data_IF_012834109149
#
_entry.id   IF_012834109149
#
_cell.length_a   1.000
_cell.length_b   1.000
_cell.length_c   1.000
_cell.angle_alpha   90.00
_cell.angle_beta   90.00
_cell.angle_gamma   90.00
#
_symmetry.space_group_name_H-M   'P 1'
#
loop_
_entity.id
_entity.type
_entity.pdbx_description
1 polymer ?
#
# COMPACT_ATOMS: atom_id res chain seq x y z
N UNK A 1 31.18 45.46 47.16
CA UNK A 1 31.63 45.57 45.65
C UNK A 1 31.04 43.98 45.30
N UNK A 2 30.46 44.30 43.65
CA UNK A 2 29.89 42.97 42.61
C UNK A 2 31.00 42.52 42.28
N UNK A 3 31.55 41.22 41.99
CA UNK A 3 32.44 40.62 41.02
C UNK A 3 32.03 40.81 39.79
N UNK A 4 32.78 41.31 38.77
CA UNK A 4 32.24 41.94 37.64
C UNK A 4 33.13 40.21 37.33
N UNK A 5 32.74 39.38 36.50
CA UNK A 5 33.07 38.06 35.89
C UNK A 5 33.64 38.73 34.74
N UNK A 6 34.88 38.86 34.34
CA UNK A 6 35.73 38.97 33.25
C UNK A 6 35.08 37.60 31.95
N UNK A 7 34.16 37.76 31.71
CA UNK A 7 33.38 37.11 30.51
C UNK A 7 35.05 36.82 29.46
N UNK A 8 35.06 35.73 29.16
CA UNK A 8 36.93 35.72 28.16
C UNK A 8 35.72 36.19 26.81
N UNK A 9 36.33 36.70 26.10
CA UNK A 9 35.65 36.38 24.62
C UNK A 9 35.84 35.51 23.93
N UNK A 10 36.47 35.06 24.24
CA UNK A 10 36.97 33.57 23.31
C UNK A 10 36.06 32.53 23.90
N UNK A 11 35.40 32.42 25.23
CA UNK A 11 34.12 31.77 25.53
C UNK A 11 32.66 31.99 25.00
N UNK A 12 32.67 33.48 24.59
CA UNK A 12 31.43 33.75 24.20
C UNK A 12 31.69 33.84 22.68
N UNK A 13 32.16 33.66 22.18
CA UNK A 13 32.33 32.94 20.66
C UNK A 13 32.00 31.29 20.87
N UNK A 14 32.74 30.75 21.81
CA UNK A 14 32.54 29.42 21.76
C UNK A 14 31.08 29.22 21.35
N UNK A 15 30.36 29.50 22.77
CA UNK A 15 29.24 29.06 23.57
C UNK A 15 28.19 29.76 22.15
N UNK A 16 28.30 30.93 21.32
CA UNK A 16 28.02 31.19 20.32
C UNK A 16 27.69 30.49 19.08
N UNK A 17 29.06 29.80 19.07
CA UNK A 17 29.11 28.70 17.66
C UNK A 17 28.33 27.76 17.97
N UNK A 18 28.28 27.23 19.68
CA UNK A 18 27.51 25.97 19.39
C UNK A 18 26.20 25.92 19.44
N UNK A 19 25.68 27.07 20.13
CA UNK A 19 24.20 27.33 19.88
C UNK A 19 23.88 27.49 18.34
N UNK A 20 24.82 27.98 17.62
CA UNK A 20 24.37 28.47 15.96
C UNK A 20 24.54 26.63 15.62
N UNK A 21 25.40 26.17 16.15
CA UNK A 21 25.50 24.59 15.33
C UNK A 21 24.46 23.48 15.43
N UNK A 22 23.75 24.13 16.93
CA UNK A 22 22.65 22.78 17.83
C UNK A 22 21.33 23.47 17.22
N UNK A 23 21.02 24.81 16.68
CA UNK A 23 20.52 25.36 15.82
C UNK A 23 20.48 25.00 14.40
N UNK A 24 21.38 24.56 13.57
CA UNK A 24 21.92 24.14 12.32
C UNK A 24 21.51 22.92 11.91
N UNK A 25 21.30 22.41 13.34
CA UNK A 25 21.54 20.61 13.01
C UNK A 25 19.87 20.42 13.05
N UNK A 26 19.76 19.27 12.09
CA UNK A 26 18.48 19.17 11.60
C UNK A 26 17.65 18.31 12.59
N UNK A 27 16.44 19.01 12.42
CA UNK A 27 15.48 18.23 13.62
C UNK A 27 15.19 16.94 13.45
N UNK A 28 15.16 16.16 14.44
CA UNK A 28 15.27 14.82 14.93
C UNK A 28 14.17 13.60 13.72
N UNK A 29 13.08 15.09 13.39
CA UNK A 29 11.81 14.48 12.10
C UNK A 29 11.97 15.06 11.43
N UNK A 30 13.20 15.94 10.95
CA UNK A 30 14.31 16.12 9.51
C UNK A 30 15.34 14.86 9.20
N UNK A 31 16.01 14.33 10.30
CA UNK A 31 16.30 13.03 10.02
C UNK A 31 15.95 11.67 10.06
N UNK A 32 14.32 11.35 10.26
CA UNK A 32 13.85 10.55 10.11
C UNK A 32 12.48 10.65 8.81
N UNK A 33 12.85 11.70 8.42
CA UNK A 33 12.39 12.26 7.59
C UNK A 33 12.91 11.97 5.90
N UNK A 34 14.32 12.27 6.06
CA UNK A 34 15.77 11.87 5.06
C UNK A 34 15.93 10.40 4.71
N UNK A 35 15.94 9.64 6.20
CA UNK A 35 15.69 7.77 5.97
C UNK A 35 14.71 6.87 5.06
N UNK A 36 13.55 7.77 5.63
CA UNK A 36 12.33 7.34 4.66
C UNK A 36 12.59 7.85 3.49
N UNK A 37 12.70 8.85 2.96
CA UNK A 37 13.26 9.16 1.30
C UNK A 37 13.80 8.26 0.72
N UNK A 38 14.97 8.09 1.59
CA UNK A 38 16.11 7.17 1.45
C UNK A 38 16.22 5.70 1.51
N UNK A 39 15.06 5.01 1.81
CA UNK A 39 14.25 4.01 2.03
C UNK A 39 13.40 3.53 0.60
N UNK A 40 12.61 4.81 0.69
CA UNK A 40 11.38 4.88 -0.43
C UNK A 40 12.39 5.21 -1.51
N UNK A 41 13.69 5.99 -1.92
CA UNK A 41 14.29 5.88 -3.31
C UNK A 41 14.85 4.18 -3.49
N UNK A 42 14.93 3.29 -2.39
CA UNK A 42 15.41 2.21 -2.70
C UNK A 42 14.20 0.96 -3.43
N UNK A 43 12.99 1.58 -2.82
CA UNK A 43 12.04 0.77 -2.83
C UNK A 43 11.52 1.10 -4.78
N UNK A 44 11.98 2.11 -5.39
CA UNK A 44 11.39 2.69 -6.09
C UNK A 44 12.89 2.23 -7.15
N UNK A 45 13.91 1.84 -7.13
CA UNK A 45 14.47 1.35 -7.51
C UNK A 45 14.28 0.00 -8.22
N UNK A 46 13.84 -0.76 -6.89
CA UNK A 46 13.73 -2.26 -6.72
C UNK A 46 12.15 -2.17 -7.88
N UNK A 47 11.69 -1.54 -7.62
CA UNK A 47 10.34 -1.46 -8.38
C UNK A 47 10.71 -1.56 -10.19
N UNK A 48 11.19 -0.25 -10.28
CA UNK A 48 11.58 -0.43 -11.85
C UNK A 48 12.38 -1.50 -12.50
N UNK A 49 13.50 -2.05 -11.61
CA UNK A 49 13.85 -3.41 -12.16
C UNK A 49 13.03 -4.59 -12.58
N UNK A 50 11.94 -4.55 -11.72
CA UNK A 50 10.92 -5.93 -11.97
C UNK A 50 10.15 -5.36 -12.47
N UNK A 51 9.76 -4.45 -13.31
CA UNK A 51 8.62 -3.81 -14.13
C UNK A 51 9.57 -4.14 -15.41
N UNK A 52 10.88 -4.19 -15.43
CA UNK A 52 11.23 -4.78 -16.70
C UNK A 52 11.30 -6.15 -17.30
N UNK A 53 11.49 -6.41 -16.17
CA UNK A 53 11.22 -8.11 -16.54
C UNK A 53 9.91 -8.62 -16.74
N UNK A 54 9.00 -8.03 -16.21
CA UNK A 54 7.70 -9.12 -16.24
C UNK A 54 6.79 -8.41 -17.41
N UNK A 55 7.11 -8.64 -18.79
CA UNK A 55 6.79 -8.54 -20.27
C UNK A 55 5.51 -9.48 -20.01
N UNK A 56 4.32 -9.56 -19.38
CA UNK A 56 2.75 -10.38 -19.90
C UNK A 56 2.02 -9.57 -19.94
N UNK A 57 1.03 -9.12 -20.59
CA UNK A 57 -0.25 -8.55 -20.59
C UNK A 57 -1.38 -9.75 -20.33
N UNK A 58 -1.72 -9.07 -18.77
CA UNK A 58 -2.17 -9.79 -17.90
C UNK A 58 -3.27 -8.90 -17.25
N UNK A 59 -3.95 -9.11 -16.26
CA UNK A 59 -4.54 -7.82 -15.44
C UNK A 59 -3.85 -7.29 -14.66
N UNK A 60 -4.18 -5.69 -14.17
CA UNK A 60 -2.32 -4.84 -13.47
C UNK A 60 -3.03 -5.44 -12.43
N UNK A 61 -1.93 -6.47 -11.57
CA UNK A 61 -1.66 -6.81 -10.23
C UNK A 61 -0.03 -5.45 -9.56
N UNK A 62 -0.74 -5.27 -9.10
CA UNK A 62 0.15 -3.72 -8.69
C UNK A 62 1.26 -4.70 -7.30
N UNK A 63 2.42 -4.88 -7.50
CA UNK A 63 3.69 -5.35 -6.72
C UNK A 63 2.85 -4.52 -5.03
N UNK A 64 3.31 -4.70 -3.78
CA UNK A 64 2.96 -4.12 -2.71
C UNK A 64 4.37 -3.05 -2.62
N UNK A 65 5.28 -2.75 -3.22
CA UNK A 65 6.29 -1.85 -3.31
C UNK A 65 5.76 -0.64 -4.01
N UNK A 66 5.23 -1.03 -5.20
CA UNK A 66 4.21 0.07 -5.51
C UNK A 66 3.25 0.65 -5.09
N UNK A 67 2.48 -0.35 -4.13
CA UNK A 67 1.52 0.39 -3.40
C UNK A 67 2.18 0.99 -1.80
N UNK A 68 3.11 0.47 -1.68
CA UNK A 68 3.77 1.83 -0.76
C UNK A 68 4.23 2.96 -0.82
N UNK A 69 5.21 3.11 -2.07
CA UNK A 69 5.63 4.23 -2.93
C UNK A 69 4.33 4.85 -3.39
N UNK A 70 2.82 4.84 -3.56
CA UNK A 70 2.23 5.14 -4.05
C UNK A 70 0.96 6.48 -2.54
N UNK A 71 1.61 5.09 -1.33
CA UNK A 71 0.78 6.04 -0.16
C UNK A 71 1.77 6.81 0.81
N UNK A 72 3.19 6.92 0.32
CA UNK A 72 4.22 8.10 0.61
C UNK A 72 3.92 8.98 -0.46
N UNK A 73 4.20 8.85 -1.43
CA UNK A 73 4.20 9.85 -2.02
C UNK A 73 2.68 10.60 -2.26
N UNK A 74 1.89 9.95 -1.96
CA UNK A 74 0.31 10.65 -1.22
C UNK A 74 0.05 11.06 0.14
N UNK A 75 0.66 10.40 1.41
CA UNK A 75 0.18 10.75 2.84
C UNK A 75 1.86 11.47 3.24
N UNK A 76 2.99 11.06 3.10
CA UNK A 76 4.10 11.35 3.10
C UNK A 76 4.40 12.92 2.42
N UNK A 77 4.25 12.40 1.57
CA UNK A 77 5.28 13.70 0.66
C UNK A 77 3.65 14.92 -0.17
N UNK A 78 2.74 14.39 -0.06
CA UNK A 78 1.31 14.88 -0.17
C UNK A 78 1.02 15.60 -1.63
N UNK A 79 1.83 14.88 -2.18
CA UNK A 79 1.58 15.15 -4.07
C UNK A 79 -0.01 14.32 -4.40
N UNK A 80 0.06 15.50 -5.38
CA UNK A 80 -1.56 14.69 -6.49
C UNK A 80 -1.40 13.39 -6.53
N UNK A 81 -2.62 12.40 -6.40
CA UNK A 81 -3.27 11.24 -6.59
C UNK A 81 -2.21 11.12 -8.03
N UNK A 82 -2.17 11.88 -9.20
CA UNK A 82 -1.80 11.42 -10.56
C UNK A 82 -0.40 11.30 -10.44
N UNK A 83 0.09 12.45 -9.95
CA UNK A 83 1.68 12.35 -9.42
C UNK A 83 2.41 11.59 -8.78
N UNK A 84 1.64 11.26 -7.79
CA UNK A 84 1.67 9.60 -6.78
C UNK A 84 1.55 8.28 -7.65
N UNK A 85 0.52 7.94 -8.68
CA UNK A 85 0.78 7.23 -9.29
C UNK A 85 2.08 6.82 -10.59
N UNK A 86 2.12 7.86 -11.29
CA UNK A 86 3.15 8.07 -12.15
C UNK A 86 4.38 7.44 -11.34
N UNK A 87 4.81 8.47 -10.13
CA UNK A 87 5.78 7.94 -9.78
C UNK A 87 5.72 6.28 -8.92
N UNK A 88 4.64 5.66 -8.78
CA UNK A 88 4.84 4.23 -7.78
C UNK A 88 4.65 3.34 -9.08
N UNK A 89 4.56 3.75 -10.66
CA UNK A 89 4.54 2.95 -11.57
C UNK A 89 2.51 2.61 -11.53
N UNK A 90 2.03 3.28 -10.95
CA UNK A 90 0.74 2.62 -10.82
C UNK A 90 0.29 3.26 -12.38
N UNK A 91 -1.06 2.95 -12.92
CA UNK A 91 -1.77 3.85 -13.67
C UNK A 91 -2.76 4.87 -12.82
N UNK A 92 -3.05 5.76 -13.54
CA UNK A 92 -3.25 7.11 -13.53
C UNK A 92 -4.80 6.78 -12.87
N UNK A 93 -5.64 5.97 -13.70
CA UNK A 93 -6.95 5.81 -12.62
C UNK A 93 -6.95 4.84 -11.83
N UNK A 94 -6.14 4.10 -11.58
CA UNK A 94 -6.41 3.27 -10.32
C UNK A 94 -5.77 3.77 -9.09
N UNK A 95 -4.48 5.22 -9.27
CA UNK A 95 -4.89 5.82 -8.37
C UNK A 95 -5.21 7.06 -8.20
N UNK A 96 -5.71 7.51 -8.69
CA UNK A 96 -7.46 8.29 -8.45
C UNK A 96 -8.38 7.54 -7.55
N UNK A 97 -8.99 6.59 -8.23
CA UNK A 97 -9.38 5.54 -7.32
C UNK A 97 -9.28 5.22 -5.94
N UNK A 98 -7.67 4.73 -5.84
CA UNK A 98 -7.60 4.06 -4.80
C UNK A 98 -7.41 5.49 -3.15
N UNK A 99 -7.03 7.03 -4.20
CA UNK A 99 -7.19 8.12 -3.06
C UNK A 99 -8.30 8.89 -3.00
N UNK A 100 -9.12 8.56 -3.98
CA UNK A 100 -10.56 8.34 -3.48
C UNK A 100 -11.30 7.46 -2.27
N UNK A 101 -10.71 6.18 -2.77
CA UNK A 101 -11.28 5.22 -1.47
C UNK A 101 -10.20 5.65 -0.57
N UNK A 102 -9.40 5.92 -0.20
CA UNK A 102 -8.52 6.57 1.00
C UNK A 102 -8.83 7.62 1.64
N UNK A 103 -9.74 8.43 0.71
CA UNK A 103 -10.66 10.22 1.76
C UNK A 103 -11.52 9.75 2.13
N UNK A 104 -12.52 8.70 1.61
CA UNK A 104 -13.65 8.08 2.16
C UNK A 104 -13.83 7.30 2.81
N UNK A 105 -12.39 6.50 3.15
CA UNK A 105 -12.21 5.38 3.89
C UNK A 105 -10.85 5.07 4.43
N UNK A 106 -10.35 5.83 5.58
CA UNK A 106 -8.91 6.33 6.13
C UNK A 106 -8.23 5.09 6.17
N UNK A 107 -8.75 4.18 7.08
CA UNK A 107 -8.87 2.73 7.43
C UNK A 107 -8.67 1.79 6.30
N UNK A 108 -8.58 1.66 4.87
CA UNK A 108 -9.02 1.14 4.29
C UNK A 108 -7.49 0.65 3.83
N UNK A 109 -7.45 -0.79 3.40
CA UNK A 109 -6.25 -1.54 3.35
C UNK A 109 -6.34 -1.95 1.85
N UNK A 110 -5.47 -1.37 1.09
CA UNK A 110 -4.84 -1.06 0.11
C UNK A 110 -3.89 -2.56 -0.02
N UNK A 111 -3.49 -2.72 0.95
CA UNK A 111 -2.74 -4.51 0.61
C UNK A 111 -3.55 -5.02 0.37
N UNK A 112 -5.15 -5.07 0.74
CA UNK A 112 -6.02 -6.51 0.70
C UNK A 112 -6.44 -7.12 -0.60
N UNK A 113 -6.79 -7.82 -0.84
CA UNK A 113 -6.93 -8.29 -2.07
C UNK A 113 -8.40 -7.58 -2.71
N UNK A 114 -8.29 -7.04 -3.48
CA UNK A 114 -9.20 -6.26 -4.45
C UNK A 114 -10.84 -7.15 -5.11
N UNK A 115 -9.73 -8.38 -5.31
CA UNK A 115 -10.48 -9.68 -6.44
C UNK A 115 -11.52 -10.15 -5.63
N UNK A 116 -11.96 -10.36 -4.28
CA UNK A 116 -13.08 -11.39 -4.26
C UNK A 116 -14.19 -10.43 -3.07
N UNK A 117 -13.93 -9.06 -2.56
CA UNK A 117 -15.27 -8.54 -1.77
C UNK A 117 -16.46 -8.91 -2.92
N UNK A 118 -17.34 -9.21 -2.68
CA UNK A 118 -18.56 -9.47 -2.67
C UNK A 118 -19.36 -9.48 -4.80
N UNK A 119 -18.24 -10.47 -4.80
CA UNK A 119 -18.63 -10.72 -6.35
C UNK A 119 -19.05 -12.47 -6.42
N UNK A 120 -19.22 -13.25 -5.30
CA UNK A 120 -20.73 -14.23 -5.53
C UNK A 120 -21.37 -13.54 -6.03
N UNK A 121 -21.76 -14.01 -7.05
CA UNK A 121 -23.13 -13.72 -8.03
C UNK A 121 -24.21 -14.33 -6.62
N UNK A 122 -25.45 -13.75 -6.57
CA UNK A 122 -26.42 -13.87 -5.78
C UNK A 122 -27.17 -15.09 -6.22
N UNK A 123 -26.90 -16.16 -5.47
CA UNK A 123 -27.29 -18.08 -6.33
C UNK A 123 -28.43 -17.71 -7.00
N UNK A 124 -28.10 -17.82 -8.17
CA UNK A 124 -29.66 -17.88 -9.52
C UNK A 124 -30.53 -18.71 -9.23
N UNK A 125 -30.30 -19.79 -8.33
CA UNK A 125 -31.09 -20.91 -7.77
C UNK A 125 -31.31 -20.78 -6.95
N UNK A 126 -32.49 -21.01 -6.62
CA UNK A 126 -32.90 -20.56 -4.74
C UNK A 126 -32.73 -22.10 -4.36
N UNK A 127 -32.62 -22.59 -2.79
CA UNK A 127 -32.18 -23.48 -2.21
C UNK A 127 -33.42 -24.53 -2.40
N UNK A 128 -34.75 -24.85 -2.59
CA UNK A 128 -35.69 -25.56 -3.15
C UNK A 128 -34.99 -26.00 -5.08
N UNK A 129 -34.61 -25.36 -5.50
CA UNK A 129 -34.63 -25.90 -6.71
C UNK A 129 -32.96 -26.69 -6.86
N UNK A 130 -32.07 -26.28 -6.08
CA UNK A 130 -30.94 -27.50 -5.60
C UNK A 130 -31.06 -28.30 -5.45
N UNK A 131 -32.08 -28.83 -4.54
CA UNK A 131 -32.45 -29.97 -3.92
C UNK A 131 -33.24 -30.93 -4.57
N UNK A 132 -33.79 -30.41 -5.50
CA UNK A 132 -34.67 -30.71 -6.75
C UNK A 132 -34.03 -31.38 -7.75
N UNK A 133 -32.91 -30.67 -8.42
CA UNK A 133 -31.73 -31.10 -8.68
C UNK A 133 -31.08 -32.41 -8.56
N UNK A 134 -30.84 -32.27 -7.10
CA UNK A 134 -29.61 -33.00 -6.02
C UNK A 134 -30.92 -34.28 -6.42
N UNK A 135 -32.02 -34.39 -6.06
CA UNK A 135 -32.94 -35.48 -5.58
C UNK A 135 -33.04 -35.88 -7.23
N UNK A 136 -33.34 -35.47 -8.28
CA UNK A 136 -33.28 -35.97 -9.55
C UNK A 136 -32.31 -37.00 -9.68
N UNK A 137 -31.49 -36.39 -9.83
CA UNK A 137 -29.58 -37.06 -9.61
C UNK A 137 -29.67 -38.27 -9.30
N UNK A 138 -30.25 -38.35 -8.01
CA UNK A 138 -29.82 -39.51 -7.10
C UNK A 138 -31.18 -40.94 -7.41
N UNK A 139 -32.03 -40.48 -7.87
CA UNK A 139 -33.05 -41.58 -8.25
C UNK A 139 -32.59 -41.82 -9.22
N UNK A 140 -31.99 -41.24 -10.48
CA UNK A 140 -31.26 -41.50 -11.81
C UNK A 140 -29.87 -42.50 -11.45
N UNK A 141 -29.72 -41.99 -10.75
CA UNK A 141 -28.29 -43.08 -10.39
C UNK A 141 -28.52 -44.45 -9.77
N UNK A 142 -29.42 -44.46 -9.12
CA UNK A 142 -29.77 -45.80 -8.51
C UNK A 142 -30.39 -46.50 -9.32
N UNK A 143 -30.96 -46.33 -10.82
CA UNK A 143 -31.22 -47.69 -11.63
C UNK A 143 -30.17 -48.07 -12.62
N UNK A 144 -29.07 -47.64 -12.02
CA UNK A 144 -27.97 -48.48 -12.89
C UNK A 144 -27.27 -49.88 -12.57
N UNK A 145 -27.44 -50.17 -11.20
CA UNK A 145 -26.96 -51.12 -11.01
C UNK A 145 -28.11 -52.66 -10.17
N UNK A 146 -28.46 -53.21 -11.00
CA UNK A 146 -28.84 -54.95 -10.23
C UNK A 146 -29.48 -54.78 -11.22
N UNK A 147 -29.18 -55.54 -12.11
CA UNK A 147 -29.46 -57.00 -12.92
C UNK A 147 -28.86 -58.34 -12.28
N UNK A 148 -29.24 -58.91 -10.91
CA UNK A 148 -29.26 -59.72 -10.63
C UNK A 148 -29.31 -60.96 -11.80
N UNK A 149 -28.36 -61.69 -12.23
CA UNK A 149 -28.43 -62.86 -12.87
C UNK A 149 -28.77 -64.16 -11.48
N UNK A 150 -30.30 -64.53 -11.73
CA UNK A 150 -30.20 -65.45 -11.36
C UNK A 150 -30.38 -66.85 -12.48
#
# INVERSE_FOLDING_TARGET
>A
MGRVEDIDPLHLEALTTFRKYKQAQPSEQERMRDELDETMNEVSLRTKEKTSEDGKKGHNVYSPDQKVLFLYYLQVKLYKAVKAAKLSGVTERTGQKWAKRLKDDPEWNIFEKQTNCDKRKTEVLQQEHKEYIINLYDQHLQGGTRCGCS
#
